data_IF_774311204991
#
_entry.id   IF_774311204991
#
_cell.length_a   1.000
_cell.length_b   1.000
_cell.length_c   1.000
_cell.angle_alpha   90.00
_cell.angle_beta   90.00
_cell.angle_gamma   90.00
#
_symmetry.space_group_name_H-M   'P 1'
#
loop_
_entity.id
_entity.type
_entity.pdbx_description
1 polymer ?
#
# COMPACT_ATOMS: atom_id res chain seq x y z
N UNK A 1 34.95 12.35 -43.01
CA UNK A 1 33.08 11.53 -43.16
C UNK A 1 33.01 10.96 -42.08
N UNK A 2 31.80 10.54 -40.74
CA UNK A 2 31.88 10.20 -40.10
C UNK A 2 30.12 9.00 -40.38
N UNK A 3 30.39 7.76 -39.73
CA UNK A 3 29.18 6.78 -40.05
C UNK A 3 28.60 6.98 -38.49
N UNK A 4 27.70 6.99 -38.42
CA UNK A 4 26.54 7.03 -37.24
C UNK A 4 25.61 6.13 -37.21
N UNK A 5 25.24 4.80 -35.84
CA UNK A 5 24.79 3.67 -36.08
C UNK A 5 22.97 3.84 -35.32
N UNK A 6 22.44 3.45 -36.68
CA UNK A 6 21.04 3.70 -36.23
C UNK A 6 20.11 2.36 -35.72
N UNK A 7 19.07 2.35 -35.30
CA UNK A 7 18.31 1.72 -35.18
C UNK A 7 17.15 2.02 -34.35
N UNK A 8 15.72 1.22 -34.09
CA UNK A 8 14.52 1.16 -33.40
C UNK A 8 14.86 0.03 -32.55
N UNK A 9 13.86 0.64 -31.18
CA UNK A 9 13.68 -0.70 -30.20
C UNK A 9 12.01 0.15 -29.74
N UNK A 10 11.95 -0.79 -29.16
CA UNK A 10 10.27 -1.03 -27.95
C UNK A 10 10.22 -1.36 -26.79
N UNK A 11 9.81 -0.55 -25.79
CA UNK A 11 9.53 -0.74 -24.58
C UNK A 11 8.06 -1.18 -24.03
N UNK A 12 8.19 -2.30 -23.39
CA UNK A 12 6.31 -3.04 -23.37
C UNK A 12 6.68 -3.33 -21.54
N UNK A 13 5.90 -3.02 -21.30
CA UNK A 13 4.70 -3.81 -19.83
C UNK A 13 3.85 -4.26 -19.25
N UNK A 14 4.02 -4.95 -18.59
CA UNK A 14 2.37 -4.91 -17.63
C UNK A 14 2.00 -4.50 -16.62
N UNK A 15 1.12 -4.19 -16.24
CA UNK A 15 0.68 -4.06 -14.86
C UNK A 15 -0.57 -4.56 -14.00
N UNK A 16 0.24 -5.10 -12.77
CA UNK A 16 -0.24 -5.88 -11.64
C UNK A 16 -0.75 -5.34 -10.54
N UNK A 17 -1.79 -5.65 -9.93
CA UNK A 17 -2.82 -4.69 -9.24
C UNK A 17 -2.34 -5.66 -8.15
N UNK A 18 -2.41 -5.85 -6.89
CA UNK A 18 -2.07 -6.11 -5.53
C UNK A 18 -2.71 -5.08 -4.39
N UNK A 19 -4.47 -5.78 -4.66
CA UNK A 19 -5.13 -4.93 -3.93
C UNK A 19 -6.79 -6.01 -3.63
N UNK A 20 -6.52 -7.27 -3.96
CA UNK A 20 -7.51 -7.91 -3.57
C UNK A 20 -8.87 -7.60 -4.64
N UNK A 21 -8.57 -7.19 -5.51
CA UNK A 21 -9.98 -6.71 -6.38
C UNK A 21 -10.71 -5.37 -5.80
N UNK A 22 -9.77 -4.40 -5.55
CA UNK A 22 -10.47 -3.53 -4.28
C UNK A 22 -11.42 -3.05 -5.77
N UNK A 23 -12.65 -2.08 -4.87
CA UNK A 23 -13.59 -1.73 -5.83
C UNK A 23 -13.25 0.04 -6.20
N UNK A 24 -12.64 0.37 -5.12
CA UNK A 24 -11.91 1.90 -5.38
C UNK A 24 -10.56 2.01 -6.56
N UNK A 25 -10.63 1.27 -6.99
CA UNK A 25 -9.26 0.81 -8.38
C UNK A 25 -9.34 1.55 -9.18
N UNK A 26 -9.00 2.57 -9.42
CA UNK A 26 -8.96 3.47 -10.48
C UNK A 26 -9.18 2.83 -12.01
N UNK A 27 -10.05 3.54 -12.91
CA UNK A 27 -9.91 3.17 -14.08
C UNK A 27 -8.67 3.34 -15.30
N UNK A 28 -7.76 4.41 -14.74
CA UNK A 28 -6.56 4.74 -15.47
C UNK A 28 -5.56 4.88 -14.90
N UNK A 29 -4.35 4.44 -15.22
CA UNK A 29 -3.33 4.74 -15.11
C UNK A 29 -2.37 5.72 -16.18
N UNK A 30 -1.33 6.46 -15.55
CA UNK A 30 -0.01 7.19 -16.44
C UNK A 30 1.20 6.45 -16.45
N UNK A 31 1.41 5.98 -17.23
CA UNK A 31 2.82 5.41 -17.22
C UNK A 31 3.93 6.46 -18.31
N UNK A 32 4.54 7.08 -17.61
CA UNK A 32 5.73 7.94 -18.17
C UNK A 32 7.05 7.01 -18.86
N UNK A 33 7.15 7.11 -20.48
CA UNK A 33 8.49 6.57 -21.01
C UNK A 33 9.60 7.54 -20.67
N UNK A 34 10.52 7.76 -19.85
CA UNK A 34 11.94 7.90 -19.80
C UNK A 34 13.04 7.56 -20.52
N UNK A 35 13.72 8.81 -21.33
CA UNK A 35 14.84 8.67 -22.31
C UNK A 35 15.96 9.40 -21.26
N UNK A 36 16.70 8.32 -20.89
CA UNK A 36 18.06 9.34 -20.30
C UNK A 36 17.63 9.89 -19.13
N UNK A 37 16.41 9.45 -18.00
CA UNK A 37 15.93 10.43 -16.82
C UNK A 37 15.25 11.59 -17.38
N UNK A 38 14.90 11.98 -18.28
CA UNK A 38 13.76 12.84 -18.93
C UNK A 38 12.70 11.82 -19.62
N UNK A 39 11.12 12.37 -19.12
CA UNK A 39 10.00 12.03 -19.47
C UNK A 39 9.91 12.02 -21.19
N UNK A 40 9.72 11.50 -22.37
CA UNK A 40 9.41 11.57 -23.45
C UNK A 40 8.31 11.36 -24.09
N UNK A 41 7.32 10.48 -23.60
CA UNK A 41 5.99 10.38 -23.60
C UNK A 41 5.09 9.55 -22.35
N UNK A 42 4.09 9.71 -22.48
CA UNK A 42 3.08 8.91 -21.33
C UNK A 42 1.73 8.30 -21.99
N UNK A 43 1.70 7.34 -21.77
CA UNK A 43 0.29 6.26 -22.23
C UNK A 43 -0.41 6.19 -21.30
N UNK A 44 -1.73 6.20 -21.27
CA UNK A 44 -2.81 5.58 -20.40
C UNK A 44 -3.06 4.22 -20.69
N UNK A 45 -3.33 3.69 -19.42
CA UNK A 45 -3.27 1.97 -19.66
C UNK A 45 -4.75 1.94 -18.48
N UNK A 46 -5.45 0.85 -19.02
CA UNK A 46 -6.60 0.85 -18.36
C UNK A 46 -7.35 -1.12 -18.44
N UNK A 47 -8.12 -1.10 -18.14
CA UNK A 47 -8.55 -2.63 -17.71
C UNK A 47 -8.78 -3.44 -19.38
N UNK A 48 -9.23 -1.94 -20.19
CA UNK A 48 -9.32 -2.26 -21.63
C UNK A 48 -8.08 -2.99 -22.85
N UNK A 49 -7.31 -2.15 -22.06
CA UNK A 49 -5.84 -2.95 -22.97
C UNK A 49 -5.30 -3.81 -22.13
N UNK A 50 -5.96 -4.52 -21.52
CA UNK A 50 -5.30 -5.63 -20.42
C UNK A 50 -4.21 -5.16 -19.48
N UNK A 51 -4.24 -4.19 -19.09
CA UNK A 51 -3.44 -3.52 -18.40
C UNK A 51 -1.88 -3.83 -18.60
N UNK A 52 -1.74 -3.77 -20.34
CA UNK A 52 -0.55 -3.50 -20.79
C UNK A 52 -0.17 -2.42 -21.49
N UNK A 53 0.45 -1.95 -21.84
CA UNK A 53 1.02 -0.92 -22.77
C UNK A 53 3.14 -1.29 -23.55
N UNK A 54 3.24 -0.58 -24.75
CA UNK A 54 3.86 -0.52 -25.56
C UNK A 54 4.49 1.20 -25.90
N UNK A 55 5.63 1.50 -25.92
CA UNK A 55 6.12 2.30 -26.54
C UNK A 55 7.07 1.83 -27.91
N UNK A 56 6.38 2.51 -29.15
CA UNK A 56 7.04 1.76 -29.97
C UNK A 56 8.29 2.91 -31.03
N UNK A 57 8.59 2.02 -31.79
CA UNK A 57 9.86 3.53 -33.13
C UNK A 57 10.31 4.54 -31.74
N UNK A 58 11.11 3.80 -30.73
CA UNK A 58 11.66 4.36 -30.11
C UNK A 58 13.37 4.57 -30.66
N UNK A 59 14.20 5.65 -30.73
CA UNK A 59 15.58 5.75 -31.55
C UNK A 59 16.30 5.14 -30.38
N UNK A 60 17.10 4.00 -30.50
CA UNK A 60 18.03 3.14 -30.15
C UNK A 60 19.30 3.90 -29.32
N UNK A 61 19.82 5.12 -30.46
CA UNK A 61 21.14 5.27 -30.61
C UNK A 61 20.52 6.74 -30.52
N UNK A 62 21.97 8.07 -29.91
CA UNK A 62 21.60 9.50 -30.46
C UNK A 62 22.68 9.94 -31.76
N UNK A 63 22.57 11.20 -31.89
CA UNK A 63 23.52 11.48 -32.95
C UNK A 63 24.99 11.34 -32.79
N UNK A 64 25.54 10.55 -31.46
CA UNK A 64 26.84 10.73 -31.53
C UNK A 64 27.33 8.97 -31.64
N UNK A 65 25.83 7.78 -31.71
CA UNK A 65 25.87 6.89 -31.46
C UNK A 65 25.45 6.27 -30.01
N UNK A 66 25.92 7.00 -29.23
CA UNK A 66 25.77 6.12 -27.98
C UNK A 66 23.72 5.68 -27.40
N UNK A 67 23.62 4.66 -27.24
CA UNK A 67 22.74 4.10 -26.82
C UNK A 67 21.83 4.87 -25.68
N UNK A 68 20.59 4.89 -26.09
CA UNK A 68 19.38 5.14 -25.09
C UNK A 68 19.17 4.95 -23.89
N UNK A 69 18.77 5.33 -22.73
CA UNK A 69 18.37 4.22 -21.66
C UNK A 69 16.59 4.96 -21.89
N UNK A 70 16.29 3.65 -21.91
CA UNK A 70 15.16 4.08 -21.52
C UNK A 70 14.45 3.11 -20.04
N UNK A 71 13.37 3.84 -19.07
CA UNK A 71 12.92 3.35 -17.80
C UNK A 71 11.29 3.86 -18.27
N UNK A 72 10.74 2.90 -17.30
CA UNK A 72 9.50 3.42 -16.91
C UNK A 72 8.77 3.92 -15.58
N UNK A 73 8.33 5.13 -15.46
CA UNK A 73 7.72 5.22 -14.52
C UNK A 73 6.35 5.43 -14.20
N UNK A 74 5.48 5.05 -13.35
CA UNK A 74 4.30 5.58 -13.25
C UNK A 74 3.91 6.75 -12.27
N UNK A 75 2.93 7.11 -12.41
CA UNK A 75 2.54 8.69 -11.66
C UNK A 75 1.50 8.19 -10.70
N UNK A 76 2.04 9.09 -9.71
CA UNK A 76 1.27 8.68 -8.55
C UNK A 76 -0.08 8.35 -8.31
N UNK A 77 -0.83 7.08 -7.79
CA UNK A 77 -1.76 6.50 -7.87
C UNK A 77 -2.48 6.45 -6.14
N UNK A 78 -3.22 7.72 -5.78
CA UNK A 78 -3.77 7.69 -3.96
C UNK A 78 -4.02 6.42 -4.02
N UNK A 79 -3.20 6.42 -2.91
CA UNK A 79 -3.70 4.52 -1.47
C UNK A 79 -2.53 3.72 -2.14
N UNK A 80 -2.11 3.85 -3.11
CA UNK A 80 -1.06 2.59 -3.41
C UNK A 80 0.23 3.12 -3.57
N UNK A 81 1.04 2.21 -3.30
CA UNK A 81 2.16 2.26 -3.92
C UNK A 81 2.82 1.58 -4.84
N UNK A 82 3.86 2.01 -5.52
CA UNK A 82 4.19 1.63 -6.68
C UNK A 82 5.72 1.08 -7.15
N UNK A 83 5.72 -0.09 -7.58
CA UNK A 83 7.14 -0.74 -7.63
C UNK A 83 7.64 -1.05 -9.49
N UNK A 84 8.17 -0.64 -9.57
CA UNK A 84 8.79 -1.09 -11.03
C UNK A 84 10.05 -2.37 -11.23
N UNK A 85 9.69 -3.14 -12.14
CA UNK A 85 10.96 -4.23 -12.23
C UNK A 85 10.88 -4.50 -13.88
N UNK A 86 12.09 -4.02 -14.06
CA UNK A 86 12.38 -3.50 -15.35
C UNK A 86 11.36 -2.81 -16.19
N UNK A 87 10.35 -3.37 -16.83
CA UNK A 87 9.00 -2.49 -17.29
C UNK A 87 7.46 -2.90 -16.75
N UNK A 88 7.70 -3.64 -15.97
CA UNK A 88 6.00 -4.50 -15.49
C UNK A 88 6.22 -3.39 -14.12
N UNK A 89 5.27 -2.69 -13.59
CA UNK A 89 4.40 -2.18 -12.89
C UNK A 89 3.70 -2.97 -12.12
N UNK A 90 3.86 -2.99 -10.45
CA UNK A 90 3.21 -3.21 -9.32
C UNK A 90 2.62 -2.28 -8.82
N UNK A 91 1.28 -2.21 -8.38
CA UNK A 91 0.48 -1.63 -7.39
C UNK A 91 0.19 -2.09 -6.58
N UNK A 92 0.20 -1.84 -5.13
CA UNK A 92 0.15 -2.63 -3.56
C UNK A 92 -0.54 -1.70 -2.93
N UNK A 93 -2.17 -1.99 -2.77
CA UNK A 93 -2.74 -1.30 -1.74
C UNK A 93 -2.23 -0.71 -0.49
N UNK A 94 -2.15 0.51 0.14
CA UNK A 94 -1.93 0.80 1.05
C UNK A 94 -2.60 1.78 2.01
N UNK A 95 -2.13 1.96 3.02
CA UNK A 95 -3.33 2.82 4.09
C UNK A 95 -2.80 2.71 5.63
N UNK A 96 -3.42 3.21 6.24
CA UNK A 96 -3.49 3.65 7.40
C UNK A 96 -4.69 3.21 8.41
N UNK A 97 -4.82 2.74 9.41
CA UNK A 97 -6.17 2.64 10.49
C UNK A 97 -5.83 3.02 11.76
N UNK A 98 -6.73 2.83 12.43
CA UNK A 98 -6.96 2.92 14.06
C UNK A 98 -7.86 2.09 14.37
N UNK A 99 -7.44 1.09 16.07
CA UNK A 99 -8.61 0.65 16.64
C UNK A 99 -8.39 1.38 18.01
N UNK A 100 -9.59 1.65 18.27
CA UNK A 100 -10.30 2.75 19.29
C UNK A 100 -11.83 2.23 20.39
N UNK A 101 -11.58 2.26 21.35
CA UNK A 101 -12.06 1.99 22.05
C UNK A 101 -12.28 2.86 23.47
N UNK A 102 -13.36 2.08 24.62
CA UNK A 102 -13.50 2.44 25.75
C UNK A 102 -14.01 0.99 26.51
N UNK A 103 -13.44 0.91 28.05
CA UNK A 103 -13.85 -0.18 28.37
C UNK A 103 -15.29 0.33 28.93
N UNK A 104 -15.90 -0.61 29.56
CA UNK A 104 -17.64 -0.57 30.40
C UNK A 104 -17.80 -1.35 31.06
N UNK A 105 -18.01 -0.76 32.41
CA UNK A 105 -17.95 -1.80 33.54
C UNK A 105 -19.55 -1.97 34.11
N UNK A 106 -20.21 -3.22 34.26
CA UNK A 106 -21.45 -2.98 34.85
C UNK A 106 -21.76 -3.77 35.53
N UNK A 107 -21.09 -3.06 36.81
CA UNK A 107 -20.89 -3.76 38.49
C UNK A 107 -21.25 -3.05 39.46
N UNK A 108 -22.57 -2.23 38.95
CA UNK A 108 -22.70 -1.57 39.83
C UNK A 108 -22.22 -0.28 40.73
N UNK A 109 -21.36 0.44 39.19
CA UNK A 109 -20.22 1.43 40.39
C UNK A 109 -19.69 0.40 41.56
N UNK A 110 -18.82 -1.05 41.56
CA UNK A 110 -18.05 -1.38 42.47
C UNK A 110 -16.96 -0.43 42.79
N UNK A 111 -16.30 -0.63 44.27
CA UNK A 111 -15.11 0.48 44.39
C UNK A 111 -13.31 -0.14 44.24
N UNK A 112 -14.03 -1.33 44.14
CA UNK A 112 -12.73 -2.08 44.54
C UNK A 112 -12.61 -2.48 42.75
N UNK A 113 -12.81 -1.74 41.93
CA UNK A 113 -12.18 -1.96 40.42
C UNK A 113 -10.55 -2.28 40.39
N UNK A 114 -9.89 -2.56 39.90
CA UNK A 114 -8.52 -2.67 39.27
C UNK A 114 -8.26 -1.42 39.07
N UNK A 115 -7.36 -0.71 38.96
CA UNK A 115 -6.37 0.60 38.31
C UNK A 115 -6.02 0.51 36.52
N UNK A 116 -6.17 -0.62 36.55
CA UNK A 116 -5.52 -0.88 35.22
C UNK A 116 -5.95 -2.44 34.59
N UNK A 117 -6.23 -2.73 33.12
CA UNK A 117 -6.43 -3.67 32.62
C UNK A 117 -5.80 -3.76 31.57
N UNK A 118 -5.24 -5.36 30.95
CA UNK A 118 -4.79 -5.15 29.36
C UNK A 118 -5.94 -5.59 28.67
N UNK A 119 -5.87 -4.79 27.37
CA UNK A 119 -6.08 -4.92 25.75
C UNK A 119 -5.29 -5.37 25.21
N UNK A 120 -5.16 -6.33 24.25
CA UNK A 120 -4.52 -6.71 23.59
C UNK A 120 -5.15 -6.80 21.80
N UNK A 121 -4.03 -6.36 21.05
CA UNK A 121 -4.92 -5.65 19.86
C UNK A 121 -4.50 -7.07 18.79
N UNK A 122 -5.36 -7.74 18.26
CA UNK A 122 -5.06 -8.90 17.62
C UNK A 122 -5.02 -8.31 15.60
N UNK A 123 -4.53 -8.90 15.22
CA UNK A 123 -4.14 -8.47 14.04
C UNK A 123 -4.20 -10.12 12.90
N UNK A 124 -5.50 -9.80 12.26
CA UNK A 124 -5.63 -11.42 11.58
C UNK A 124 -5.78 -12.77 12.53
N UNK A 125 -6.19 -12.84 14.21
CA UNK A 125 -6.21 -13.63 15.34
C UNK A 125 -5.06 -13.74 15.60
N UNK A 126 -3.99 -13.11 15.62
CA UNK A 126 -2.78 -13.06 16.97
C UNK A 126 -2.72 -11.62 17.27
N UNK A 127 -1.83 -11.68 17.90
CA UNK A 127 -1.61 -10.75 19.59
C UNK A 127 -0.30 -10.30 18.95
N UNK A 128 -0.61 -8.91 18.21
CA UNK A 128 0.37 -7.99 17.94
C UNK A 128 1.37 -6.78 19.17
N UNK A 129 0.47 -6.39 19.83
CA UNK A 129 0.32 -5.22 20.81
C UNK A 129 -0.64 -5.77 21.92
N UNK A 130 0.17 -5.00 23.34
CA UNK A 130 -1.04 -5.12 24.37
C UNK A 130 -0.42 -3.53 24.69
N UNK A 131 -2.08 -2.93 25.44
CA UNK A 131 -1.94 -1.94 26.09
C UNK A 131 -2.48 -1.82 27.50
N UNK A 132 -2.13 -0.95 28.14
CA UNK A 132 -2.08 -1.23 29.63
C UNK A 132 -3.83 0.25 29.45
N UNK A 133 -4.54 0.00 29.78
CA UNK A 133 -5.95 0.85 30.09
C UNK A 133 -5.83 0.90 31.49
N UNK A 134 -5.71 2.44 31.65
CA UNK A 134 -6.10 3.09 33.02
C UNK A 134 -7.74 3.54 33.50
N UNK A 135 -7.73 3.29 34.70
CA UNK A 135 -9.28 4.07 34.87
C UNK A 135 -8.88 5.66 35.19
N UNK A 136 -7.49 6.42 35.36
CA UNK A 136 -7.10 7.71 35.60
C UNK A 136 -7.47 8.19 34.17
N UNK A 137 -7.49 7.43 33.29
CA UNK A 137 -7.41 7.70 31.59
C UNK A 137 -8.66 7.57 31.12
N UNK A 138 -9.63 7.35 32.16
CA UNK A 138 -11.26 7.11 31.39
C UNK A 138 -11.34 6.07 30.75
N UNK A 139 -10.73 4.91 31.00
CA UNK A 139 -10.95 3.64 30.58
C UNK A 139 -11.05 3.95 29.07
N UNK A 140 -9.83 4.48 28.01
CA UNK A 140 -9.70 4.52 26.68
C UNK A 140 -8.84 4.50 26.32
N UNK A 141 -8.41 3.69 24.84
CA UNK A 141 -7.59 3.37 24.58
C UNK A 141 -7.27 3.63 22.89
N UNK A 142 -6.48 3.73 22.79
CA UNK A 142 -5.86 3.90 21.16
C UNK A 142 -4.84 3.18 20.67
N UNK A 143 -4.96 1.95 19.47
CA UNK A 143 -4.06 2.16 18.77
C UNK A 143 -3.72 2.13 17.52
N UNK A 144 -3.10 3.74 16.93
CA UNK A 144 -2.43 4.33 16.20
C UNK A 144 -1.67 3.66 14.67
N UNK A 145 -2.25 4.46 13.78
CA UNK A 145 -0.69 4.28 12.41
C UNK A 145 -0.37 2.79 11.96
N UNK A 146 -1.29 2.00 12.40
CA UNK A 146 -1.71 0.38 11.68
C UNK A 146 -2.28 0.35 10.35
N UNK A 147 -0.72 -0.51 9.86
CA UNK A 147 -1.08 -0.55 8.66
C UNK A 147 -2.70 -1.29 8.23
N UNK A 148 -3.24 -0.82 6.92
CA UNK A 148 -4.73 -1.19 6.76
C UNK A 148 -4.87 -2.66 6.02
N UNK A 149 -3.36 -2.82 5.51
CA UNK A 149 -3.11 -3.87 4.11
C UNK A 149 -1.99 -4.33 4.60
N UNK A 150 -1.90 -5.84 4.11
CA UNK A 150 -0.99 -6.61 4.02
C UNK A 150 0.39 -6.11 2.69
N UNK A 151 1.24 -6.88 2.94
CA UNK A 151 2.34 -6.91 1.30
C UNK A 151 1.68 -7.21 0.18
N UNK A 152 0.17 -8.18 0.12
CA UNK A 152 -0.07 -8.49 -1.28
C UNK A 152 -1.49 -7.51 -1.49
N UNK A 153 -2.03 -6.30 -0.51
CA UNK A 153 -2.11 -5.13 -0.91
C UNK A 153 -4.22 -5.92 0.10
N UNK A 154 -4.13 -6.83 0.70
CA UNK A 154 -5.17 -7.51 1.09
C UNK A 154 -5.60 -6.82 2.60
N UNK A 155 -6.51 -6.37 3.00
CA UNK A 155 -7.13 -6.00 4.25
C UNK A 155 -6.98 -6.68 5.36
N UNK A 156 -5.78 -5.95 6.57
CA UNK A 156 -6.06 -6.51 7.69
C UNK A 156 -7.16 -6.43 8.41
N UNK A 157 -7.96 -7.43 8.94
CA UNK A 157 -8.68 -7.39 10.42
C UNK A 157 -7.87 -7.56 11.57
N UNK A 158 -8.49 -6.50 12.10
CA UNK A 158 -8.31 -6.05 13.39
C UNK A 158 -8.99 -5.92 14.61
N UNK A 159 -9.18 -6.70 15.62
CA UNK A 159 -9.70 -7.14 16.67
C UNK A 159 -8.86 -6.68 18.20
N UNK A 160 -9.96 -6.56 19.16
CA UNK A 160 -9.37 -6.32 20.80
C UNK A 160 -9.70 -7.52 21.32
N UNK A 161 -8.92 -8.11 22.42
CA UNK A 161 -9.59 -8.55 23.87
C UNK A 161 -8.67 -8.25 24.26
N UNK A 162 -9.89 -8.19 25.85
CA UNK A 162 -9.80 -8.30 26.95
C UNK A 162 -9.35 -9.19 27.34
N UNK A 163 -7.52 -9.19 28.07
CA UNK A 163 -7.19 -9.77 29.32
C UNK A 163 -7.90 -10.54 30.59
N UNK A 164 -8.05 -11.59 31.08
CA UNK A 164 -8.88 -12.15 32.14
C UNK A 164 -8.92 -11.04 33.52
N UNK A 165 -9.78 -10.46 33.81
CA UNK A 165 -9.64 -9.45 34.76
C UNK A 165 -10.07 -10.49 36.10
N UNK A 166 -9.75 -10.51 37.63
CA UNK A 166 -10.05 -11.75 38.73
C UNK A 166 -11.66 -10.48 38.96
N UNK A 167 -12.42 -11.65 38.88
CA UNK A 167 -13.59 -11.57 39.47
C UNK A 167 -14.66 -10.61 38.62
N UNK A 168 -14.59 -10.73 37.26
CA UNK A 168 -14.98 -10.39 36.33
C UNK A 168 -14.99 -11.35 34.74
N UNK A 169 -15.99 -11.42 34.22
CA UNK A 169 -16.51 -12.34 32.96
C UNK A 169 -16.24 -11.26 31.92
N UNK A 170 -15.83 -11.77 30.29
CA UNK A 170 -15.80 -10.50 29.53
C UNK A 170 -16.60 -11.21 28.20
#
# INVERSE_FOLDING_TARGET
MTNTKVGETKVEGTKTWKDDNAKDRPEIIKVDLLQNGKVVDTKEVTAATNWKYTFEKLQAYDANGAAYKYEVKEQAVPGYESKVSGTDITNTKVGKTKVEGTKTWNDGNATDRPTIIKVDLLQNGNVIQTHDVLAVMGWKYIFADLAAYDAEGKAYEYTVKEQPVAGYES
#
